data_IF_734987003334
#
_entry.id   IF_734987003334
#
_cell.length_a   1.000
_cell.length_b   1.000
_cell.length_c   1.000
_cell.angle_alpha   90.00
_cell.angle_beta   90.00
_cell.angle_gamma   90.00
#
_symmetry.space_group_name_H-M   'P 1'
#
loop_
_entity.id
_entity.type
_entity.pdbx_description
1 polymer ?
#
# COMPACT_ATOMS: atom_id res chain seq x y z
N UNK A 1 -13.28 -26.50 26.11
CA UNK A 1 -13.50 -27.24 24.64
C UNK A 1 -13.30 -26.56 23.27
N UNK A 2 -14.60 -25.76 23.15
CA UNK A 2 -14.75 -24.88 21.98
C UNK A 2 -13.54 -23.88 22.11
N UNK A 3 -12.97 -23.26 22.60
CA UNK A 3 -11.72 -22.13 22.77
C UNK A 3 -10.64 -23.39 21.73
N UNK A 4 -10.02 -23.87 22.20
CA UNK A 4 -9.16 -25.30 21.58
C UNK A 4 -9.51 -25.18 20.31
N UNK A 5 -10.68 -25.28 20.14
CA UNK A 5 -11.44 -25.85 18.45
C UNK A 5 -11.22 -24.72 17.72
N UNK A 6 -11.19 -23.55 17.97
CA UNK A 6 -11.38 -21.57 17.07
C UNK A 6 -10.05 -21.67 16.86
N UNK A 7 -8.70 -22.69 17.79
CA UNK A 7 -7.52 -22.06 17.80
C UNK A 7 -6.81 -22.42 15.69
N UNK A 8 -7.71 -23.39 15.36
CA UNK A 8 -7.61 -23.53 13.78
C UNK A 8 -7.93 -22.45 12.98
N UNK A 9 -8.57 -21.49 13.47
CA UNK A 9 -8.32 -20.53 12.49
C UNK A 9 -7.26 -18.92 12.86
N UNK A 10 -6.61 -19.37 13.51
CA UNK A 10 -5.28 -19.35 13.67
C UNK A 10 -4.55 -19.73 12.24
N UNK A 11 -4.87 -20.33 11.47
CA UNK A 11 -4.27 -20.12 10.04
C UNK A 11 -4.32 -19.54 8.95
N UNK A 12 -6.03 -18.57 9.78
CA UNK A 12 -6.46 -17.44 8.57
C UNK A 12 -6.24 -16.51 9.05
N UNK A 13 -5.41 -15.13 8.22
CA UNK A 13 -5.06 -13.90 9.28
C UNK A 13 -6.28 -13.29 9.22
N UNK A 14 -7.44 -13.18 8.77
CA UNK A 14 -8.73 -12.99 8.99
C UNK A 14 -9.63 -13.61 8.83
N UNK A 15 -11.33 -13.76 9.82
CA UNK A 15 -12.03 -14.61 9.31
C UNK A 15 -13.71 -13.71 9.69
N UNK A 16 -14.71 -14.70 9.16
CA UNK A 16 -16.15 -13.89 9.92
C UNK A 16 -16.73 -14.98 10.66
N UNK A 17 -17.63 -14.01 11.28
CA UNK A 17 -18.69 -14.75 12.39
C UNK A 17 -19.30 -16.11 11.73
N UNK A 18 -19.07 -16.59 10.35
CA UNK A 18 -19.66 -17.82 10.05
C UNK A 18 -18.83 -18.35 9.97
N UNK A 19 -17.29 -18.29 9.58
CA UNK A 19 -16.33 -19.71 10.04
C UNK A 19 -16.50 -20.15 11.95
N UNK A 20 -16.18 -18.84 12.35
CA UNK A 20 -16.14 -19.46 13.78
C UNK A 20 -17.31 -20.19 13.67
N UNK A 21 -19.03 -19.96 13.11
CA UNK A 21 -20.08 -20.35 13.36
C UNK A 21 -20.22 -21.61 13.39
N UNK A 22 -18.92 -22.24 11.85
CA UNK A 22 -19.29 -23.64 11.36
C UNK A 22 -18.16 -24.43 12.20
N UNK A 23 -17.75 -23.92 13.47
CA UNK A 23 -16.64 -24.86 14.46
C UNK A 23 -17.65 -25.34 15.91
N UNK A 24 -18.56 -24.32 16.17
CA UNK A 24 -19.25 -24.12 17.62
C UNK A 24 -20.78 -24.35 16.78
N UNK A 25 -21.41 -24.61 17.67
CA UNK A 25 -22.82 -25.52 17.58
C UNK A 25 -24.15 -24.23 17.67
N UNK A 26 -23.83 -23.41 16.08
CA UNK A 26 -24.63 -22.23 16.06
C UNK A 26 -24.36 -20.84 16.19
N UNK A 27 -25.16 -20.10 15.27
CA UNK A 27 -25.17 -18.70 15.46
C UNK A 27 -24.76 -17.80 16.41
N UNK A 28 -26.11 -18.14 16.97
CA UNK A 28 -26.06 -17.53 18.29
C UNK A 28 -24.94 -17.38 19.41
N UNK A 29 -24.09 -18.85 20.03
CA UNK A 29 -23.45 -18.94 20.29
C UNK A 29 -21.83 -18.41 19.99
N UNK A 30 -22.08 -18.50 18.72
CA UNK A 30 -20.78 -17.91 18.21
C UNK A 30 -20.45 -16.33 18.24
N UNK A 31 -21.62 -16.14 18.18
CA UNK A 31 -21.86 -14.59 18.42
C UNK A 31 -20.89 -14.21 20.09
N UNK A 32 -21.64 -15.04 20.61
CA UNK A 32 -21.40 -14.75 22.20
C UNK A 32 -19.91 -14.89 23.00
N UNK A 33 -19.85 -16.46 21.86
CA UNK A 33 -18.08 -16.89 22.22
C UNK A 33 -17.33 -15.47 21.70
N UNK A 34 -17.49 -14.92 20.61
CA UNK A 34 -16.59 -14.05 19.63
C UNK A 34 -16.46 -12.97 20.94
N UNK A 35 -17.90 -12.30 20.94
CA UNK A 35 -17.73 -11.24 22.23
C UNK A 35 -17.44 -11.60 23.69
N UNK A 36 -17.22 -12.71 24.11
CA UNK A 36 -16.46 -13.36 25.47
C UNK A 36 -14.89 -13.31 24.84
N UNK A 37 -14.38 -13.73 23.91
CA UNK A 37 -13.03 -13.57 23.40
C UNK A 37 -12.77 -12.12 23.15
N UNK A 38 -13.23 -11.27 22.48
CA UNK A 38 -13.05 -9.92 22.32
C UNK A 38 -12.64 -9.03 24.01
N UNK A 39 -14.03 -9.34 24.56
CA UNK A 39 -13.50 -9.21 26.14
C UNK A 39 -12.26 -9.22 26.64
N UNK A 40 -11.89 -10.29 26.19
CA UNK A 40 -10.77 -11.25 27.10
C UNK A 40 -9.26 -10.86 26.40
N UNK A 41 -9.18 -10.21 25.13
CA UNK A 41 -8.37 -9.81 24.73
C UNK A 41 -7.28 -11.03 23.24
N UNK A 42 -8.66 -11.91 23.59
CA UNK A 42 -7.72 -13.13 22.91
C UNK A 42 -8.40 -13.06 21.46
N UNK A 43 -8.93 -12.40 21.49
CA UNK A 43 -9.74 -12.52 19.58
C UNK A 43 -9.87 -10.28 19.34
N UNK A 44 -9.25 -10.17 17.99
CA UNK A 44 -9.85 -8.52 17.36
C UNK A 44 -10.90 -8.24 17.08
N UNK A 45 -11.79 -7.51 16.60
CA UNK A 45 -12.85 -7.29 15.99
C UNK A 45 -12.19 -6.30 14.78
N UNK A 46 -12.56 -6.93 13.80
CA UNK A 46 -12.06 -5.60 12.98
C UNK A 46 -13.14 -4.79 12.20
N UNK A 47 -14.39 -5.53 11.94
CA UNK A 47 -15.65 -4.70 11.81
C UNK A 47 -16.56 -6.00 11.82
N UNK A 48 -18.05 -5.25 11.53
CA UNK A 48 -18.98 -6.47 12.07
C UNK A 48 -18.97 -7.33 11.55
N UNK A 49 -18.92 -8.75 11.90
CA UNK A 49 -19.21 -9.74 11.79
C UNK A 49 -17.48 -10.26 11.38
N UNK A 50 -16.18 -9.79 11.36
CA UNK A 50 -15.23 -9.65 10.51
C UNK A 50 -14.13 -9.65 11.98
N UNK A 51 -13.28 -10.70 12.42
CA UNK A 51 -12.04 -10.91 13.28
C UNK A 51 -11.13 -11.14 13.16
N UNK A 52 -9.75 -11.24 13.74
CA UNK A 52 -8.74 -12.05 13.19
C UNK A 52 -8.11 -12.11 14.79
N UNK A 53 -7.15 -13.28 14.85
CA UNK A 53 -6.27 -13.07 16.38
C UNK A 53 -4.76 -12.24 16.69
N UNK A 54 -4.56 -11.40 15.10
CA UNK A 54 -3.80 -10.83 15.09
C UNK A 54 -4.08 -9.39 15.47
N UNK A 55 -3.10 -8.41 15.87
CA UNK A 55 -3.20 -7.10 16.17
C UNK A 55 -2.45 -6.33 15.15
N UNK A 56 -2.00 -6.73 14.40
CA UNK A 56 -0.89 -6.62 12.99
C UNK A 56 -1.30 -5.94 11.83
N UNK A 57 -1.80 -4.50 11.81
CA UNK A 57 -2.53 -4.13 10.58
C UNK A 57 -2.01 -4.65 9.16
N UNK A 58 -0.45 -4.71 9.11
CA UNK A 58 -0.16 -5.26 7.89
C UNK A 58 -0.27 -5.97 7.67
N UNK A 59 -0.23 -7.18 8.66
CA UNK A 59 -0.73 -9.09 8.17
C UNK A 59 -2.14 -8.75 7.70
N UNK A 60 -2.71 -8.11 8.24
CA UNK A 60 -4.57 -8.35 8.38
C UNK A 60 -4.81 -7.43 6.69
N UNK A 61 -4.18 -6.71 6.51
CA UNK A 61 -4.82 -5.47 5.36
C UNK A 61 -5.45 -6.22 3.82
N UNK A 62 -4.70 -6.76 3.54
CA UNK A 62 -4.95 -6.95 2.00
C UNK A 62 -5.69 -8.28 2.01
N UNK A 63 -6.16 -8.87 3.38
CA UNK A 63 -7.42 -10.11 3.24
C UNK A 63 -8.53 -8.96 3.51
N UNK A 64 -8.91 -7.59 4.37
CA UNK A 64 -9.77 -6.88 4.39
C UNK A 64 -10.55 -6.76 2.68
N UNK A 65 -9.89 -6.52 1.60
CA UNK A 65 -10.46 -5.95 0.92
C UNK A 65 -9.59 -6.98 -0.37
N UNK A 66 -10.09 -7.77 -1.23
CA UNK A 66 -9.87 -8.21 -2.37
C UNK A 66 -10.16 -8.03 -3.26
N UNK A 67 -9.27 -7.92 -4.63
CA UNK A 67 -8.18 -7.98 -4.95
C UNK A 67 -7.37 -6.78 -4.31
N UNK A 68 -6.23 -6.41 -3.33
CA UNK A 68 -5.73 -5.73 -3.38
C UNK A 68 -3.81 -6.39 -3.02
N UNK A 69 -3.28 -5.40 -2.94
CA UNK A 69 -2.16 -5.43 -2.14
C UNK A 69 -1.70 -4.15 -1.29
N UNK A 70 -0.44 -4.52 -0.37
CA UNK A 70 -0.12 -3.30 0.41
C UNK A 70 1.12 -2.79 -0.60
N UNK A 71 1.34 -1.32 -0.40
CA UNK A 71 2.00 -0.41 -1.28
C UNK A 71 2.37 0.99 -0.83
N UNK A 72 2.56 1.88 -1.36
CA UNK A 72 2.89 3.49 -1.23
C UNK A 72 4.23 3.26 0.52
N UNK A 73 3.78 4.20 1.42
CA UNK A 73 4.60 4.15 2.34
C UNK A 73 5.13 2.91 3.61
N UNK A 74 3.81 2.17 3.44
CA UNK A 74 3.63 0.72 4.09
C UNK A 74 5.19 0.06 3.65
N UNK A 75 4.35 -0.39 2.15
CA UNK A 75 5.79 -0.94 1.24
C UNK A 75 7.04 -0.52 0.90
N UNK A 76 7.54 0.67 1.40
CA UNK A 76 8.91 1.50 1.26
C UNK A 76 9.59 0.83 2.55
N UNK A 77 8.43 1.11 3.64
CA UNK A 77 8.92 1.18 5.52
C UNK A 77 8.92 -0.57 5.34
N UNK A 78 7.89 -1.72 4.75
CA UNK A 78 8.59 -2.76 5.19
C UNK A 78 10.45 -3.13 4.11
N UNK A 79 10.11 -2.84 2.94
CA UNK A 79 11.57 -2.73 2.48
C UNK A 79 13.21 -1.89 3.10
N UNK A 80 12.33 -1.43 4.29
CA UNK A 80 13.46 -0.23 4.85
C UNK A 80 13.92 0.47 4.12
N UNK A 81 13.33 0.96 2.89
CA UNK A 81 13.58 2.21 2.05
C UNK A 81 13.28 3.55 2.41
N UNK A 82 12.28 3.59 3.47
CA UNK A 82 11.68 4.72 4.21
C UNK A 82 12.42 5.19 5.74
N UNK A 83 12.51 5.67 5.99
CA UNK A 83 13.16 6.25 7.68
C UNK A 83 12.07 6.36 8.82
N UNK A 84 10.82 6.79 8.29
CA UNK A 84 9.46 7.52 8.36
C UNK A 84 8.73 6.27 8.72
N UNK A 85 8.45 5.85 9.61
CA UNK A 85 7.32 4.81 9.88
C UNK A 85 5.60 5.39 9.67
N UNK A 86 5.29 4.68 8.65
CA UNK A 86 3.89 5.45 8.44
C UNK A 86 3.03 5.23 9.49
N UNK A 87 1.87 5.89 9.46
CA UNK A 87 0.93 5.73 10.90
C UNK A 87 0.07 4.78 10.51
N UNK A 88 -0.44 5.15 9.08
CA UNK A 88 -1.36 4.04 8.46
C UNK A 88 -1.08 3.45 7.49
N UNK A 89 -1.69 1.96 7.16
CA UNK A 89 -1.52 1.22 6.16
C UNK A 89 -2.12 1.51 5.28
N UNK A 90 -1.35 1.57 3.58
CA UNK A 90 -1.02 1.77 2.70
C UNK A 90 -1.87 0.35 1.73
N UNK A 91 -3.13 0.62 1.39
CA UNK A 91 -3.17 -0.27 0.06
C UNK A 91 -3.63 -0.20 -1.16
N UNK A 92 -3.52 -0.38 -1.92
CA UNK A 92 -4.01 -0.45 -3.44
C UNK A 92 -4.86 -1.92 -4.15
N UNK A 93 -6.11 -1.38 -4.92
CA UNK A 93 -7.14 -2.38 -4.89
C UNK A 93 -7.59 -1.45 -6.57
N UNK A 94 -8.03 -2.82 -7.71
CA UNK A 94 -8.75 -2.29 -8.46
C UNK A 94 -10.08 -1.91 -8.19
N UNK A 95 -10.67 -2.09 -7.04
CA UNK A 95 -12.05 -1.71 -6.68
C UNK A 95 -11.89 -0.28 -6.15
N UNK A 96 -13.65 0.08 -5.71
CA UNK A 96 -13.62 1.13 -5.18
C UNK A 96 -12.43 1.47 -4.03
N UNK A 97 -11.97 3.22 -3.51
CA UNK A 97 -11.35 3.32 -2.72
C UNK A 97 -12.46 3.08 -1.38
N UNK A 98 -11.76 2.55 -0.53
CA UNK A 98 -12.67 2.23 1.62
C UNK A 98 -11.28 3.00 2.57
N UNK A 99 -11.75 3.27 3.54
CA UNK A 99 -11.38 3.36 4.67
C UNK A 99 -11.70 2.40 5.58
N UNK A 100 -10.87 1.83 6.78
CA UNK A 100 -11.40 0.86 7.48
C UNK A 100 -10.52 1.09 8.80
N UNK A 101 -11.24 1.36 10.25
CA UNK A 101 -10.74 1.26 11.40
C UNK A 101 -9.95 0.34 11.77
N UNK A 102 -8.74 -0.09 12.51
CA UNK A 102 -8.65 -1.31 13.15
C UNK A 102 -7.61 -0.32 14.35
N UNK A 103 -6.39 -1.17 14.45
CA UNK A 103 -5.85 -1.14 15.50
C UNK A 103 -4.52 0.40 15.31
N UNK A 104 -4.50 0.03 13.63
CA UNK A 104 -4.36 1.76 12.89
C UNK A 104 -5.47 1.60 11.48
N UNK A 105 -5.50 2.77 10.64
CA UNK A 105 -6.30 2.91 9.90
C UNK A 105 -5.71 2.27 8.58
N UNK A 106 -6.40 1.80 7.42
CA UNK A 106 -6.32 0.93 6.38
C UNK A 106 -6.71 1.68 5.34
N UNK A 107 -6.08 2.31 4.35
CA UNK A 107 -6.70 3.17 3.58
C UNK A 107 -6.29 2.28 2.13
N UNK A 108 -7.64 2.04 1.43
CA UNK A 108 -7.31 1.55 0.32
C UNK A 108 -7.92 2.92 -0.50
N UNK A 109 -6.65 2.30 -1.55
CA UNK A 109 -7.01 3.46 -3.36
C UNK A 109 -7.10 2.50 -4.07
N UNK A 110 -7.99 3.06 -4.82
CA UNK A 110 -8.51 3.08 -6.18
C UNK A 110 -7.09 2.82 -7.33
N UNK A 111 -6.30 2.24 -8.12
CA UNK A 111 -5.75 2.29 -8.78
C UNK A 111 -6.14 1.42 -10.55
N UNK A 112 -5.77 2.34 -11.25
CA UNK A 112 -6.25 1.61 -12.73
C UNK A 112 -4.60 0.42 -13.16
N UNK A 113 -3.78 0.45 -12.13
CA UNK A 113 -2.52 -0.18 -12.47
C UNK A 113 -1.97 -0.90 -11.77
N UNK A 114 -3.14 -2.37 -11.85
CA UNK A 114 -2.91 -3.21 -10.52
C UNK A 114 -1.65 -4.40 -10.88
N UNK A 115 -0.06 -3.89 -10.79
CA UNK A 115 0.75 -4.33 -11.01
C UNK A 115 1.81 -4.08 -9.92
N UNK A 116 3.23 -4.77 -10.10
CA UNK A 116 4.32 -4.38 -9.69
C UNK A 116 4.74 -5.07 -8.11
N UNK A 117 3.92 -6.03 -7.84
CA UNK A 117 3.85 -6.26 -6.57
C UNK A 117 4.05 -7.98 -6.77
N UNK A 118 4.92 -8.71 -5.09
CA UNK A 118 5.45 -9.92 -5.39
C UNK A 118 4.18 -10.60 -3.88
N UNK A 119 4.65 -11.87 -3.92
CA UNK A 119 3.79 -12.04 -2.80
C UNK A 119 4.79 -12.89 -1.98
N UNK A 120 5.08 -11.65 -0.64
CA UNK A 120 6.02 -11.73 -0.04
C UNK A 120 5.34 -12.83 1.49
N UNK A 121 6.74 -13.31 2.57
CA UNK A 121 6.22 -14.52 3.17
C UNK A 121 6.51 -13.42 3.97
N UNK A 122 5.59 -13.21 5.45
CA UNK A 122 5.35 -12.20 6.01
C UNK A 122 4.66 -12.86 7.60
N UNK A 123 5.73 -13.67 8.71
CA UNK A 123 5.38 -14.42 9.32
C UNK A 123 5.22 -15.87 8.98
N UNK A 124 3.73 -16.35 9.23
CA UNK A 124 3.05 -17.52 8.65
C UNK A 124 2.43 -17.13 7.54
N UNK A 125 2.15 -16.43 6.80
CA UNK A 125 1.39 -15.62 5.95
C UNK A 125 1.99 -15.59 4.50
N UNK A 126 1.56 -15.18 3.29
CA UNK A 126 1.76 -14.95 2.32
C UNK A 126 0.83 -13.52 1.71
N UNK A 127 1.50 -12.46 1.75
CA UNK A 127 0.90 -11.19 1.20
C UNK A 127 1.57 -10.76 -0.19
N UNK A 128 0.72 -9.86 -0.81
CA UNK A 128 1.26 -9.28 -1.58
C UNK A 128 1.47 -7.78 -1.13
N UNK A 129 2.64 -7.55 -1.36
CA UNK A 129 3.52 -6.45 -1.35
C UNK A 129 4.29 -6.10 -2.64
N UNK A 130 4.10 -4.57 -2.36
CA UNK A 130 4.25 -3.60 -3.64
C UNK A 130 6.05 -3.80 -4.13
N UNK A 131 6.50 -3.88 -5.00
CA UNK A 131 8.11 -3.70 -5.26
C UNK A 131 8.59 -2.42 -5.33
N UNK A 132 9.40 -1.98 -4.63
CA UNK A 132 9.89 -0.41 -4.34
C UNK A 132 9.60 0.51 -5.28
N UNK A 133 9.92 0.34 -7.10
CA UNK A 133 9.59 1.12 -7.33
C UNK A 133 8.03 1.30 -7.50
N UNK A 134 7.24 0.48 -7.57
CA UNK A 134 5.95 0.38 -7.73
C UNK A 134 5.02 1.02 -6.52
N UNK A 135 6.06 1.09 -5.19
CA UNK A 135 5.31 1.78 -4.15
C UNK A 135 5.96 3.04 -4.27
N UNK A 136 6.81 3.45 -4.98
CA UNK A 136 7.26 5.03 -5.31
C UNK A 136 5.96 5.39 -6.11
N UNK A 137 5.82 4.76 -7.13
CA UNK A 137 5.02 5.04 -8.44
C UNK A 137 3.38 5.55 -7.89
N UNK A 138 3.13 4.87 -6.51
CA UNK A 138 1.75 4.66 -5.97
C UNK A 138 1.69 5.61 -5.27
N UNK A 139 2.80 6.31 -4.22
CA UNK A 139 2.76 7.39 -3.82
C UNK A 139 2.36 8.65 -3.85
N UNK A 140 2.84 8.99 -5.28
CA UNK A 140 2.67 10.01 -5.98
C UNK A 140 1.32 10.50 -5.83
N UNK A 141 1.27 11.80 -5.60
CA UNK A 141 0.13 12.60 -5.29
C UNK A 141 -0.57 11.47 -3.95
N UNK A 142 -0.26 10.89 -3.19
CA UNK A 142 -1.08 10.55 -1.90
C UNK A 142 0.04 11.01 -0.67
N UNK A 143 1.35 10.97 -1.10
CA UNK A 143 2.46 11.54 0.01
C UNK A 143 3.08 12.54 -0.76
N UNK A 144 3.22 13.60 0.32
CA UNK A 144 4.51 14.60 -0.47
C UNK A 144 5.65 13.47 -0.33
N UNK A 145 6.64 14.41 -1.89
CA UNK A 145 7.55 13.50 -2.39
C UNK A 145 8.62 13.60 -1.35
N UNK A 146 8.83 14.26 -0.49
CA UNK A 146 10.32 14.38 0.83
C UNK A 146 9.85 13.24 1.82
N UNK A 147 8.30 12.28 1.63
CA UNK A 147 8.12 11.24 2.35
C UNK A 147 8.98 9.79 1.83
N UNK A 148 8.90 10.14 0.39
CA UNK A 148 9.71 8.98 -0.14
C UNK A 148 10.84 8.92 -0.59
N UNK A 149 11.46 10.16 -1.02
CA UNK A 149 12.51 10.57 -1.97
C UNK A 149 13.41 9.82 -1.69
N UNK A 150 13.94 9.30 -0.33
CA UNK A 150 14.91 8.45 -0.19
C UNK A 150 14.63 7.29 -0.90
N UNK A 151 13.61 6.31 -0.97
CA UNK A 151 13.68 5.50 -1.25
C UNK A 151 14.08 5.28 -3.00
N UNK A 152 14.34 6.70 -3.68
CA UNK A 152 14.52 6.81 -4.87
C UNK A 152 16.40 6.15 -5.00
N UNK A 153 16.90 6.13 -3.80
CA UNK A 153 18.51 5.75 -3.63
C UNK A 153 18.60 4.30 -4.20
N UNK A 154 17.71 3.39 -3.81
CA UNK A 154 18.09 2.10 -4.09
C UNK A 154 16.65 1.40 -4.83
N UNK A 155 16.23 2.37 -5.74
CA UNK A 155 15.32 1.40 -6.93
C UNK A 155 16.22 0.53 -7.94
N UNK A 156 15.68 -0.06 -8.40
CA UNK A 156 16.35 -0.56 -9.74
C UNK A 156 15.63 -0.28 -10.88
N UNK A 157 16.68 0.83 -11.37
CA UNK A 157 16.22 1.20 -12.88
C UNK A 157 15.50 0.69 -13.68
N UNK A 158 16.01 -0.22 -14.28
CA UNK A 158 15.47 -0.68 -15.49
C UNK A 158 13.81 -1.28 -15.21
N UNK A 159 13.46 -1.85 -13.77
CA UNK A 159 12.34 -2.18 -13.51
C UNK A 159 11.49 -0.95 -13.74
N UNK A 160 11.93 0.05 -12.68
CA UNK A 160 11.44 1.15 -12.83
C UNK A 160 10.85 2.02 -14.09
N UNK A 161 12.08 2.00 -15.36
CA UNK A 161 11.89 2.11 -16.65
C UNK A 161 10.52 1.32 -17.45
N UNK A 162 10.61 0.41 -17.10
CA UNK A 162 9.71 -0.53 -17.53
C UNK A 162 8.11 -0.44 -17.05
N UNK A 163 8.35 -0.20 -15.64
CA UNK A 163 6.96 0.28 -14.82
C UNK A 163 6.18 1.67 -15.78
N UNK A 164 7.09 2.52 -16.34
CA UNK A 164 6.97 3.78 -16.96
C UNK A 164 6.29 3.58 -17.91
N UNK A 165 6.99 2.74 -18.73
CA UNK A 165 6.52 2.41 -20.03
C UNK A 165 5.46 1.51 -19.86
N UNK A 166 5.16 0.77 -19.21
CA UNK A 166 4.01 0.02 -18.96
C UNK A 166 2.39 0.69 -18.74
N UNK A 167 2.89 1.75 -17.98
CA UNK A 167 1.89 3.25 -17.54
C UNK A 167 1.83 4.03 -18.74
N UNK A 168 2.80 4.30 -19.26
CA UNK A 168 2.26 4.95 -20.37
C UNK A 168 1.62 6.20 -20.34
N UNK A 169 1.59 6.83 -18.86
CA UNK A 169 1.34 8.37 -18.83
C UNK A 169 2.30 9.37 -18.86
N UNK A 170 1.77 10.47 -18.81
CA UNK A 170 3.26 11.65 -19.20
C UNK A 170 3.62 12.25 -17.92
N UNK A 171 2.52 12.18 -17.37
CA UNK A 171 2.44 12.76 -15.48
C UNK A 171 3.37 11.79 -15.00
N UNK A 172 3.64 10.16 -15.19
CA UNK A 172 4.21 9.64 -14.01
C UNK A 172 5.47 9.57 -14.36
N UNK A 173 5.90 9.30 -16.05
CA UNK A 173 7.39 9.91 -16.60
C UNK A 173 7.75 10.94 -16.36
N UNK A 174 7.60 12.00 -16.23
CA UNK A 174 7.65 13.33 -16.02
C UNK A 174 8.57 13.62 -14.25
N UNK A 175 7.36 13.07 -13.37
CA UNK A 175 7.73 13.00 -11.80
C UNK A 175 8.91 12.15 -11.58
N UNK A 176 8.64 11.01 -11.99
CA UNK A 176 9.68 10.13 -11.59
C UNK A 176 10.64 9.96 -12.12
N UNK A 177 10.73 10.41 -13.76
CA UNK A 177 12.20 10.83 -14.70
C UNK A 177 13.07 12.06 -13.89
N UNK A 178 12.41 12.78 -13.35
CA UNK A 178 12.91 14.46 -12.86
C UNK A 178 13.76 13.58 -11.24
N UNK A 179 12.75 12.88 -10.57
CA UNK A 179 13.25 12.16 -9.49
C UNK A 179 14.42 11.05 -9.28
N UNK A 180 13.94 10.42 -10.62
CA UNK A 180 15.89 9.40 -11.06
C UNK A 180 16.72 10.93 -11.31
N UNK A 181 16.69 11.39 -12.31
CA UNK A 181 17.79 12.50 -12.37
C UNK A 181 18.58 13.45 -11.46
N UNK A 182 18.06 13.77 -10.76
CA UNK A 182 18.14 13.94 -9.10
C UNK A 182 18.68 13.37 -8.07
N UNK A 183 18.38 12.10 -8.25
CA UNK A 183 19.56 11.00 -7.78
C UNK A 183 20.63 10.25 -8.72
N UNK A 184 20.92 11.45 -9.65
CA UNK A 184 22.20 10.62 -10.28
C UNK A 184 21.97 9.55 -11.65
N UNK A 185 20.52 9.60 -11.93
CA UNK A 185 20.35 8.47 -13.04
C UNK A 185 20.36 9.28 -14.62
N UNK A 186 21.02 9.25 -15.30
CA UNK A 186 20.94 9.33 -16.56
C UNK A 186 19.83 9.15 -17.85
N UNK A 187 18.28 9.03 -17.50
CA UNK A 187 17.37 9.12 -17.90
C UNK A 187 16.48 9.71 -18.90
N UNK A 188 16.61 10.88 -19.03
CA UNK A 188 15.80 11.69 -19.81
C UNK A 188 16.04 11.38 -21.50
N UNK A 189 17.06 10.96 -22.31
CA UNK A 189 16.96 10.78 -23.43
C UNK A 189 16.36 9.12 -24.17
N UNK A 190 16.24 8.44 -22.63
CA UNK A 190 15.27 7.04 -22.76
C UNK A 190 13.92 7.30 -22.32
N UNK A 191 13.49 8.39 -21.73
CA UNK A 191 12.21 8.89 -21.32
C UNK A 191 11.61 10.10 -21.65
N UNK A 192 12.29 10.87 -22.98
CA UNK A 192 11.90 12.43 -23.61
C UNK A 192 10.38 12.23 -24.21
N UNK A 193 10.40 10.96 -24.89
CA UNK A 193 9.26 10.38 -25.74
C UNK A 193 8.26 10.22 -25.14
N UNK A 194 8.16 9.99 -23.45
CA UNK A 194 6.64 9.77 -22.84
C UNK A 194 6.84 11.35 -22.55
N UNK A 195 7.26 12.39 -22.67
CA UNK A 195 6.83 14.06 -22.13
C UNK A 195 6.22 15.01 -22.81
N UNK A 196 4.96 15.29 -22.63
CA UNK A 196 4.58 16.28 -23.50
C UNK A 196 4.79 17.56 -22.85
N UNK A 197 4.27 18.87 -23.61
CA UNK A 197 4.51 20.31 -23.30
C UNK A 197 3.71 20.55 -22.28
N UNK A 198 3.05 19.77 -21.97
CA UNK A 198 2.28 20.89 -20.65
C UNK A 198 2.73 20.80 -19.74
N UNK A 199 3.06 21.94 -18.99
CA UNK A 199 3.59 21.90 -17.22
C UNK A 199 2.68 21.15 -16.25
N UNK A 200 2.93 20.43 -15.15
CA UNK A 200 2.52 20.16 -14.25
C UNK A 200 3.52 20.19 -13.16
N UNK A 201 2.74 20.15 -12.03
CA UNK A 201 3.56 20.27 -10.46
C UNK A 201 4.23 18.90 -9.84
N UNK A 202 5.41 19.01 -9.51
CA UNK A 202 6.45 17.82 -9.51
C UNK A 202 5.76 17.00 -8.05
N UNK A 203 5.15 17.71 -6.96
CA UNK A 203 4.49 17.57 -5.67
C UNK A 203 2.78 17.81 -6.15
N UNK A 204 2.13 16.98 -5.72
CA UNK A 204 0.20 17.45 -6.12
C UNK A 204 -0.25 17.96 -4.17
N UNK A 205 0.76 17.21 -3.68
CA UNK A 205 0.27 18.19 -2.84
C UNK A 205 0.64 19.26 -1.47
N UNK A 206 1.94 19.71 -2.42
CA UNK A 206 2.59 20.79 -1.44
C UNK A 206 2.12 21.92 -2.40
N UNK A 207 2.86 22.82 -2.42
CA UNK A 207 2.42 24.68 -2.13
C UNK A 207 2.14 24.37 -3.95
N UNK A 208 1.36 25.62 -4.60
CA UNK A 208 1.20 25.10 -5.82
C UNK A 208 2.33 26.34 -6.70
N UNK A 209 3.51 26.76 -6.10
CA UNK A 209 4.27 27.47 -6.17
C UNK A 209 5.61 26.77 -6.50
N UNK A 210 6.43 27.14 -7.58
CA UNK A 210 7.96 26.69 -7.60
C UNK A 210 8.64 27.25 -8.89
N UNK A 211 9.84 26.66 -9.10
CA UNK A 211 10.62 26.99 -10.19
C UNK A 211 9.77 26.14 -11.51
N UNK A 212 10.15 26.61 -12.66
CA UNK A 212 9.56 25.76 -13.94
C UNK A 212 11.40 25.02 -14.46
N UNK A 213 11.15 23.69 -14.59
CA UNK A 213 11.53 22.84 -14.88
C UNK A 213 10.87 22.64 -16.35
N UNK A 214 12.09 23.07 -17.76
CA UNK A 214 11.99 22.99 -18.59
C UNK A 214 12.08 21.67 -19.92
N UNK A 215 12.89 20.87 -19.10
CA UNK A 215 13.57 19.70 -19.17
C UNK A 215 12.45 18.40 -19.40
N UNK A 216 11.84 18.54 -17.70
CA UNK A 216 10.80 17.09 -17.35
C UNK A 216 9.15 18.34 -17.78
N UNK A 217 9.36 19.68 -17.96
CA UNK A 217 7.61 20.13 -17.92
C UNK A 217 7.62 19.95 -16.92
N UNK A 218 8.10 20.34 -15.37
CA UNK A 218 7.44 20.41 -14.10
C UNK A 218 7.48 22.10 -13.32
N UNK A 219 6.80 22.12 -12.77
CA UNK A 219 6.89 23.23 -11.46
C UNK A 219 7.54 22.81 -10.44
N UNK A 220 8.41 22.73 -9.99
CA UNK A 220 9.35 21.88 -8.75
C UNK A 220 8.79 22.87 -8.13
N UNK A 221 7.84 22.59 -7.03
CA UNK A 221 7.32 22.89 -5.55
C UNK A 221 7.40 22.17 -4.72
N UNK A 222 8.34 21.66 -4.23
CA UNK A 222 9.61 21.17 -3.28
C UNK A 222 10.47 22.65 -2.83
N UNK A 223 10.34 22.28 -1.45
CA UNK A 223 11.82 22.95 -0.70
C UNK A 223 12.90 22.40 -0.45
#
# INVERSE_FOLDING_TARGET
MYELKIAKLREMPVFSLADISQIVSGKEYAKKLAKRLVKANALFKIKRGLYTFYDDPFLVSSFLLKPSYISSASALSYHKLITQLPKDIFCFTSKQKKKLDFVTEILFFHTNYFFGFEMQKYENFILPVATPEKAVIDSLGILPISVFEEAMEKIDLERMLAYLKKIGKSCFTKRIGYLLEKNGFDVYDRLKKGINNKYILLDTIAKKEGAKDKRWKLIINVR
#
